data_IF_372624318826
#
_entry.id   IF_372624318826
#
_cell.length_a   1.000
_cell.length_b   1.000
_cell.length_c   1.000
_cell.angle_alpha   90.00
_cell.angle_beta   90.00
_cell.angle_gamma   90.00
#
_symmetry.space_group_name_H-M   'P 1'
#
loop_
_entity.id
_entity.type
_entity.pdbx_description
1 polymer ?
#
# COMPACT_ATOMS: atom_id res chain seq x y z
N UNK A 1 -7.27 -20.22 -1.31
CA UNK A 1 -8.54 -19.95 -1.46
C UNK A 1 -9.91 -20.04 -0.46
N UNK A 2 -10.01 -21.46 -0.44
CA UNK A 2 -11.31 -21.85 0.64
C UNK A 2 -11.63 -21.05 1.43
N UNK A 3 -10.51 -20.34 2.58
CA UNK A 3 -10.94 -19.02 3.54
C UNK A 3 -11.01 -17.80 2.94
N UNK A 4 -10.62 -17.75 2.05
CA UNK A 4 -10.79 -16.47 1.21
C UNK A 4 -12.31 -16.36 0.57
N UNK A 5 -12.79 -17.39 0.03
CA UNK A 5 -13.97 -17.55 -0.89
C UNK A 5 -14.87 -18.22 -0.08
N UNK A 6 -14.88 -17.98 1.55
CA UNK A 6 -16.45 -18.50 2.27
C UNK A 6 -17.01 -17.46 2.62
N UNK A 7 -16.18 -16.23 2.75
CA UNK A 7 -16.62 -14.42 2.85
C UNK A 7 -16.31 -14.06 1.22
N UNK A 8 -17.45 -14.35 0.62
CA UNK A 8 -17.31 -12.83 -0.46
C UNK A 8 -17.09 -11.77 -0.41
N UNK A 9 -15.69 -11.47 -0.06
CA UNK A 9 -15.36 -10.14 0.50
C UNK A 9 -15.63 -9.24 -0.68
N UNK A 10 -16.67 -8.62 -0.65
CA UNK A 10 -17.63 -7.26 -1.48
C UNK A 10 -16.67 -6.44 -1.33
N UNK A 11 -15.50 -6.14 -1.58
CA UNK A 11 -14.75 -5.09 -1.62
C UNK A 11 -15.98 -4.36 -2.52
N UNK A 12 -17.02 -3.58 -1.62
CA UNK A 12 -17.43 -2.51 -2.41
C UNK A 12 -16.82 -0.94 -1.84
N UNK A 13 -16.26 -0.57 -3.04
CA UNK A 13 -16.20 0.49 -3.77
C UNK A 13 -17.07 1.21 -3.07
N UNK A 14 -17.74 1.61 -2.25
CA UNK A 14 -18.71 2.07 -2.41
C UNK A 14 -18.83 2.89 -1.04
N UNK A 15 -18.58 4.17 -0.75
CA UNK A 15 -18.20 5.18 0.06
C UNK A 15 -19.79 5.56 0.47
N UNK A 16 -20.37 5.78 1.52
CA UNK A 16 -21.68 5.91 1.58
C UNK A 16 -22.64 5.43 1.53
N UNK A 17 -22.78 3.82 1.72
CA UNK A 17 -24.10 3.42 2.55
C UNK A 17 -23.68 2.68 4.15
N UNK A 18 -24.19 2.34 5.29
CA UNK A 18 -24.12 1.83 6.30
C UNK A 18 -24.46 0.64 6.08
N UNK A 19 -23.52 -0.63 6.31
CA UNK A 19 -23.70 -1.79 6.43
C UNK A 19 -23.45 -2.22 8.13
N UNK A 20 -24.11 -3.08 8.63
CA UNK A 20 -24.27 -3.38 9.92
C UNK A 20 -22.98 -4.20 10.08
N UNK A 21 -22.42 -4.08 11.68
CA UNK A 21 -21.45 -4.00 12.66
C UNK A 21 -21.42 -5.68 12.73
N UNK A 22 -20.57 -6.64 12.21
CA UNK A 22 -20.29 -7.80 12.31
C UNK A 22 -19.24 -8.42 13.43
N UNK A 23 -19.56 -7.31 14.73
CA UNK A 23 -18.88 -7.67 16.02
C UNK A 23 -18.55 -8.91 16.42
N UNK A 24 -19.46 -9.54 16.08
CA UNK A 24 -19.29 -10.56 17.03
C UNK A 24 -18.02 -12.16 16.21
N UNK A 25 -17.77 -12.09 15.27
CA UNK A 25 -16.81 -13.00 14.51
C UNK A 25 -15.28 -13.05 14.32
N UNK A 26 -14.83 -11.67 14.84
CA UNK A 26 -13.71 -10.96 15.10
C UNK A 26 -13.05 -11.47 16.27
N UNK A 27 -13.15 -12.01 17.45
CA UNK A 27 -12.74 -11.88 18.43
C UNK A 27 -11.41 -13.49 18.45
N UNK A 28 -12.02 -13.89 17.53
CA UNK A 28 -11.13 -15.67 17.46
C UNK A 28 -9.54 -15.48 16.53
N UNK A 29 -9.46 -14.58 15.57
CA UNK A 29 -9.01 -14.82 14.21
C UNK A 29 -7.23 -14.01 14.06
N UNK A 30 -6.86 -12.94 15.28
CA UNK A 30 -6.41 -12.73 15.10
C UNK A 30 -4.61 -12.75 14.59
N UNK A 31 -4.36 -13.98 15.17
CA UNK A 31 -2.43 -14.15 14.45
C UNK A 31 -3.06 -15.31 14.08
N UNK A 32 -3.30 -16.34 14.34
CA UNK A 32 -2.99 -17.66 13.35
C UNK A 32 -3.30 -17.84 12.13
N UNK A 33 -4.36 -16.69 11.78
CA UNK A 33 -4.89 -16.99 10.03
C UNK A 33 -3.93 -16.83 9.02
N UNK A 34 -2.90 -15.85 9.48
CA UNK A 34 -1.97 -14.95 8.75
C UNK A 34 -0.57 -15.90 8.47
N UNK A 35 -0.47 -16.71 9.67
CA UNK A 35 0.76 -17.40 9.90
C UNK A 35 0.62 -18.87 8.78
N UNK A 36 -0.60 -19.49 8.64
CA UNK A 36 -1.03 -20.44 8.54
C UNK A 36 -0.48 -20.28 6.64
N UNK A 37 -1.60 -19.37 6.36
CA UNK A 37 -1.20 -18.61 5.06
C UNK A 37 0.07 -18.11 3.88
N UNK A 38 1.22 -17.97 5.18
CA UNK A 38 2.91 -17.53 4.13
C UNK A 38 3.44 -18.87 4.02
N UNK A 39 2.99 -19.88 5.60
CA UNK A 39 4.07 -21.18 5.21
C UNK A 39 4.09 -21.94 3.95
N UNK A 40 2.80 -22.02 3.41
CA UNK A 40 3.15 -22.87 2.13
C UNK A 40 2.82 -22.10 0.78
N UNK A 41 2.96 -20.53 0.60
CA UNK A 41 1.71 -19.72 -0.39
C UNK A 41 3.11 -19.07 -1.82
N UNK A 42 3.85 -19.18 -1.20
CA UNK A 42 5.14 -18.86 -1.74
C UNK A 42 4.98 -19.48 -3.79
N UNK A 43 5.25 -20.57 -4.09
CA UNK A 43 5.37 -20.89 -5.30
C UNK A 43 4.38 -20.53 -5.70
N UNK A 44 2.40 -20.87 -5.37
CA UNK A 44 1.32 -20.91 -5.48
C UNK A 44 0.76 -19.53 -6.24
N UNK A 45 1.47 -18.59 -5.36
CA UNK A 45 1.47 -16.90 -5.71
C UNK A 45 2.19 -16.54 -7.06
N UNK A 46 3.57 -17.13 -7.35
CA UNK A 46 3.99 -17.06 -8.39
C UNK A 46 3.19 -17.69 -9.16
N UNK A 47 2.73 -18.92 -9.45
CA UNK A 47 2.05 -19.72 -10.05
C UNK A 47 0.41 -19.43 -10.50
N UNK A 48 0.15 -18.25 -10.09
CA UNK A 48 -1.44 -17.70 -10.82
C UNK A 48 -1.10 -16.87 -11.75
N UNK A 49 -2.02 -16.72 -12.65
CA UNK A 49 -2.15 -15.69 -13.48
C UNK A 49 -2.60 -14.64 -13.28
N UNK A 50 -1.89 -13.78 -13.73
CA UNK A 50 -1.61 -12.43 -12.65
C UNK A 50 -2.71 -11.67 -13.65
N UNK A 51 -3.78 -10.73 -13.38
CA UNK A 51 -4.47 -9.47 -14.16
C UNK A 51 -3.03 -8.91 -14.47
N UNK A 52 -3.90 -8.00 -15.90
CA UNK A 52 -2.87 -7.39 -16.56
C UNK A 52 -2.73 -6.05 -15.42
N UNK A 53 -1.44 -5.67 -15.62
CA UNK A 53 -1.07 -4.45 -15.17
C UNK A 53 -0.70 -4.64 -13.36
N UNK A 54 -0.74 -5.83 -12.89
CA UNK A 54 -0.95 -6.28 -11.47
C UNK A 54 0.55 -7.07 -11.66
N UNK A 55 1.52 -5.94 -10.74
CA UNK A 55 2.78 -7.24 -10.09
C UNK A 55 2.87 -8.42 -9.73
N UNK A 56 1.41 -8.19 -8.48
CA UNK A 56 1.64 -9.60 -7.93
C UNK A 56 -0.39 -10.16 -8.14
N UNK A 57 -0.03 -11.37 -7.61
CA UNK A 57 -1.00 -12.38 -7.97
C UNK A 57 -2.75 -11.99 -6.76
N UNK A 58 -3.67 -12.09 -7.66
CA UNK A 58 -5.00 -12.13 -7.17
C UNK A 58 -5.46 -12.24 -5.87
N UNK A 59 -4.78 -13.77 -5.21
CA UNK A 59 -4.60 -14.27 -3.77
C UNK A 59 -3.46 -13.22 -3.08
N UNK A 60 -2.15 -12.49 -3.23
CA UNK A 60 -1.66 -11.45 -2.47
C UNK A 60 -2.58 -10.35 -2.85
N UNK A 61 -3.06 -10.10 -3.59
CA UNK A 61 -4.15 -8.97 -3.82
C UNK A 61 -5.38 -8.35 -2.52
N UNK A 62 -6.07 -9.58 -2.85
CA UNK A 62 -6.98 -9.65 -1.52
C UNK A 62 -6.60 -9.50 -0.63
N UNK A 63 -5.69 -10.14 0.13
CA UNK A 63 -4.54 -10.22 1.36
C UNK A 63 -4.14 -8.83 1.53
N UNK A 64 -3.56 -7.85 0.81
CA UNK A 64 -2.86 -6.78 0.52
C UNK A 64 -4.04 -5.38 1.23
N UNK A 65 -5.08 -5.45 0.08
CA UNK A 65 -6.21 -4.81 0.39
C UNK A 65 -6.84 -4.75 1.83
N UNK A 66 -7.06 -5.48 2.48
CA UNK A 66 -7.35 -6.45 3.67
C UNK A 66 -6.79 -5.50 4.70
N UNK A 67 -5.29 -5.88 4.74
CA UNK A 67 -3.95 -5.35 5.31
C UNK A 67 -3.93 -4.49 5.25
N UNK A 68 -3.62 -3.57 4.37
CA UNK A 68 -3.26 -2.15 4.13
C UNK A 68 -4.36 -1.66 4.79
N UNK A 69 -5.70 -1.70 4.43
CA UNK A 69 -7.05 -0.66 5.20
C UNK A 69 -6.72 -0.62 7.11
N UNK A 70 -6.24 -2.31 7.44
CA UNK A 70 -6.17 -2.42 8.62
C UNK A 70 -5.05 -1.83 8.80
N UNK A 71 -4.05 -1.37 8.49
CA UNK A 71 -2.92 -0.96 9.04
C UNK A 71 -3.16 0.90 9.39
N UNK A 72 -4.00 1.08 8.13
CA UNK A 72 -4.65 2.65 8.61
C UNK A 72 -5.49 2.51 9.38
N UNK A 73 -6.53 1.75 9.47
CA UNK A 73 -7.47 2.08 10.62
C UNK A 73 -6.96 1.65 11.76
N UNK A 74 -6.01 0.69 12.59
CA UNK A 74 -5.85 0.55 13.29
C UNK A 74 -5.07 1.50 13.75
N UNK A 75 -4.42 2.82 13.24
CA UNK A 75 -3.42 3.78 14.01
C UNK A 75 -3.98 4.72 14.10
N UNK A 76 -4.17 5.26 15.39
CA UNK A 76 -4.90 6.27 16.15
C UNK A 76 -4.28 8.02 15.39
N UNK A 77 -2.91 7.70 14.93
CA UNK A 77 -2.12 9.08 13.99
C UNK A 77 -2.66 9.00 12.62
N UNK A 78 -3.32 8.21 12.33
CA UNK A 78 -3.93 8.01 10.98
C UNK A 78 -5.48 7.80 11.10
N UNK A 79 -5.93 8.46 12.05
CA UNK A 79 -7.58 8.19 12.45
C UNK A 79 -7.92 9.72 13.43
N UNK A 80 -7.82 9.50 14.77
CA UNK A 80 -8.52 10.16 15.51
C UNK A 80 -7.41 11.79 15.82
N UNK A 81 -6.07 10.88 15.61
CA UNK A 81 -5.06 11.85 15.86
C UNK A 81 -4.61 12.50 14.69
N UNK A 82 -5.04 12.34 13.72
CA UNK A 82 -4.90 13.27 12.20
C UNK A 82 -5.27 14.43 12.33
N UNK A 83 -4.91 15.04 12.94
CA UNK A 83 -5.70 16.83 12.96
C UNK A 83 -4.10 17.89 13.74
N UNK A 84 -4.71 18.47 12.95
CA UNK A 84 -3.64 20.43 12.79
C UNK A 84 -2.76 20.11 14.32
N UNK A 85 -3.91 19.94 15.15
CA UNK A 85 -3.19 20.01 16.99
C UNK A 85 -2.17 19.22 17.24
N UNK A 86 -1.85 18.08 15.93
CA UNK A 86 -0.96 17.08 16.74
C UNK A 86 0.03 17.17 15.87
N UNK A 87 -0.08 17.52 14.34
CA UNK A 87 1.10 17.41 13.39
C UNK A 87 1.37 18.89 13.09
N UNK A 88 0.83 20.09 13.81
CA UNK A 88 0.92 21.29 13.27
C UNK A 88 0.37 21.74 12.09
N UNK A 89 -0.13 22.74 11.71
CA UNK A 89 -0.73 23.16 10.44
C UNK A 89 0.70 23.25 9.85
N UNK A 90 1.55 23.96 9.89
CA UNK A 90 3.19 23.39 9.10
C UNK A 90 3.37 21.81 8.60
N UNK A 91 3.06 21.20 9.88
CA UNK A 91 3.17 19.47 9.30
C UNK A 91 2.46 18.84 8.60
N UNK A 92 1.56 19.54 8.37
CA UNK A 92 -0.12 19.14 7.35
C UNK A 92 0.41 19.31 6.31
N UNK A 93 0.53 20.44 6.27
CA UNK A 93 1.16 21.40 4.45
C UNK A 93 2.32 20.58 4.17
N UNK A 94 3.20 19.90 5.07
CA UNK A 94 4.41 19.28 4.50
C UNK A 94 3.70 18.07 4.05
N UNK A 95 2.89 17.27 4.85
CA UNK A 95 2.48 16.03 4.47
C UNK A 95 1.77 15.84 3.44
N UNK A 96 1.38 17.21 2.92
CA UNK A 96 0.11 17.24 1.90
C UNK A 96 1.08 17.65 0.24
N UNK A 97 2.43 18.57 0.70
CA UNK A 97 3.24 18.74 -0.30
C UNK A 97 4.28 17.70 -0.22
N UNK A 98 4.59 16.37 -0.40
CA UNK A 98 5.29 15.42 -0.28
C UNK A 98 5.03 14.33 -0.80
N UNK A 99 6.31 13.74 -2.21
CA UNK A 99 5.67 12.35 -2.44
C UNK A 99 7.28 11.60 -2.42
N UNK A 100 7.41 10.37 -2.81
CA UNK A 100 8.86 9.73 -2.90
C UNK A 100 9.87 10.73 -3.74
N UNK A 101 9.19 11.54 -4.65
CA UNK A 101 10.16 11.83 -5.85
C UNK A 101 10.71 13.20 -4.60
N UNK A 102 9.67 14.14 -3.94
CA UNK A 102 9.75 15.35 -3.69
C UNK A 102 11.19 15.04 -2.49
N UNK A 103 10.95 13.80 -1.93
CA UNK A 103 12.09 13.46 -0.48
C UNK A 103 13.32 12.93 -0.98
N UNK A 104 13.33 12.71 -2.17
CA UNK A 104 14.45 12.07 -2.67
C UNK A 104 15.20 13.32 -3.42
N UNK A 105 14.75 13.90 -3.64
CA UNK A 105 15.06 15.40 -4.48
C UNK A 105 15.89 15.94 -3.69
N UNK A 106 14.94 16.80 -2.19
CA UNK A 106 15.42 17.33 -1.42
C UNK A 106 17.11 16.73 -0.82
N UNK A 107 16.80 15.40 -0.12
CA UNK A 107 18.09 15.03 -0.12
C UNK A 107 19.00 14.61 -0.61
N UNK A 108 18.71 14.27 -1.92
CA UNK A 108 20.29 13.92 -3.22
C UNK A 108 19.53 15.01 -4.65
N UNK A 109 20.22 15.70 -4.34
CA UNK A 109 19.84 16.92 -5.83
C UNK A 109 20.44 16.61 -6.82
N UNK A 110 21.26 15.85 -6.94
CA UNK A 110 22.20 15.34 -8.30
C UNK A 110 21.39 14.17 -8.80
N UNK A 111 20.24 14.00 -7.78
CA UNK A 111 19.49 12.80 -8.69
C UNK A 111 18.19 13.42 -9.81
N UNK A 112 18.02 14.68 -9.84
CA UNK A 112 17.50 15.36 -10.32
C UNK A 112 17.07 15.53 -12.03
N UNK A 113 18.52 14.83 -12.77
CA UNK A 113 18.76 14.31 -14.23
C UNK A 113 18.34 12.81 -14.59
N UNK A 114 18.68 11.93 -13.42
CA UNK A 114 17.78 11.26 -13.53
C UNK A 114 16.23 10.85 -13.31
N UNK A 115 15.92 11.41 -12.44
CA UNK A 115 13.87 11.55 -12.61
C UNK A 115 13.19 12.66 -13.19
N UNK A 116 14.01 13.24 -14.31
CA UNK A 116 13.57 14.34 -15.05
C UNK A 116 12.36 13.78 -15.94
N UNK A 117 11.02 14.27 -15.75
CA UNK A 117 9.92 13.91 -16.08
C UNK A 117 9.37 12.53 -15.57
N UNK A 118 9.41 12.23 -14.45
CA UNK A 118 8.61 11.30 -13.77
C UNK A 118 8.01 11.99 -12.79
N UNK A 119 6.09 11.73 -13.02
CA UNK A 119 6.00 12.18 -11.99
C UNK A 119 5.67 10.87 -10.60
N UNK A 120 5.93 9.54 -10.36
CA UNK A 120 6.44 8.70 -9.94
C UNK A 120 7.98 8.12 -9.79
N UNK A 121 7.99 7.97 -8.36
CA UNK A 121 9.44 7.56 -8.35
C UNK A 121 9.90 6.28 -8.19
N UNK A 122 8.93 5.71 -8.43
CA UNK A 122 8.42 4.35 -8.78
C UNK A 122 9.17 3.36 -9.89
N UNK A 123 9.07 4.40 -11.06
CA UNK A 123 8.70 4.28 -12.28
C UNK A 123 10.46 3.89 -12.29
N UNK A 124 10.62 3.05 -13.54
CA UNK A 124 12.17 2.89 -13.88
C UNK A 124 12.63 4.23 -14.54
N UNK A 125 13.55 4.34 -13.51
CA UNK A 125 14.57 6.00 -14.20
C UNK A 125 15.17 5.61 -15.37
N UNK A 126 15.82 6.55 -15.92
CA UNK A 126 16.59 7.23 -17.09
C UNK A 126 17.67 6.50 -16.47
N UNK A 127 18.53 5.41 -17.16
CA UNK A 127 19.97 4.80 -16.87
C UNK A 127 20.63 6.59 -17.07
N UNK A 128 21.80 7.14 -16.11
CA UNK A 128 22.67 7.69 -16.36
C UNK A 128 23.35 7.26 -17.46
N UNK A 129 23.43 7.35 -18.62
CA UNK A 129 24.06 6.88 -19.84
C UNK A 129 25.68 7.52 -19.58
N UNK A 130 26.29 6.29 -19.87
CA UNK A 130 27.74 6.09 -19.49
C UNK A 130 28.55 8.02 -19.71
N UNK A 131 29.04 8.03 -18.84
CA UNK A 131 29.94 8.83 -18.71
C UNK A 131 30.67 9.24 -19.95
N UNK A 132 30.41 9.92 -20.67
CA UNK A 132 30.73 10.32 -22.07
C UNK A 132 32.57 10.39 -21.81
N UNK A 133 33.13 9.40 -21.94
CA UNK A 133 34.91 10.14 -22.43
C UNK A 133 34.66 11.07 -23.58
N UNK A 134 35.02 11.66 -23.09
CA UNK A 134 35.73 12.82 -23.96
C UNK A 134 36.74 13.53 -23.59
#
# INVERSE_FOLDING_TARGET
RRILDRHTVRVGLDLQHEVESPRACLEGLGHRALEVVLSRSRVGMYAEQRPAGFAFSDTAFRIFVLMASRRLNSDRFFTIDFTPEVYTPAGMDWLKANSMLTVLLRHFPDLAPAMRGLDNAFAPWQAAGPAGSA
#
